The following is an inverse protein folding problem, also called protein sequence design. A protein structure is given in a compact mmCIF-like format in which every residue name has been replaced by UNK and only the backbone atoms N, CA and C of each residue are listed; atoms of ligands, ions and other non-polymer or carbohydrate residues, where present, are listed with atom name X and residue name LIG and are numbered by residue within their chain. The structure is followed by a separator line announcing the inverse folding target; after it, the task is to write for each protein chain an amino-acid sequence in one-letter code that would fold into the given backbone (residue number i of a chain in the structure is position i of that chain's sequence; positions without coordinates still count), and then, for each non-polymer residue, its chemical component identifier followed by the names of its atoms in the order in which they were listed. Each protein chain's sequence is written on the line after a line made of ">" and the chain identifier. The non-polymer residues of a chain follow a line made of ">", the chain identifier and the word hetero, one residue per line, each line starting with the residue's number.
data_IF_159336749794
#
_entry.id   IF_159336749794
#
_cell.length_a   1.000
_cell.length_b   1.000
_cell.length_c   1.000
_cell.angle_alpha   90.00
_cell.angle_beta   90.00
_cell.angle_gamma   90.00
#
_symmetry.space_group_name_H-M   'P 1'
#
loop_
_entity.id
_entity.type
_entity.pdbx_description
1 polymer ?
#
# COMPACT_ATOMS: atom_id res chain seq x y z
N UNK A 1 -26.59 33.14 -1.05
CA UNK A 1 -25.48 32.30 -2.12
C UNK A 1 -24.08 32.19 -1.23
N UNK A 2 -24.57 31.04 -1.50
CA UNK A 2 -23.17 29.99 -0.28
C UNK A 2 -22.01 29.96 -1.88
N UNK A 3 -20.71 30.05 -1.22
CA UNK A 3 -19.67 30.44 -2.20
C UNK A 3 -19.04 29.33 -2.68
N UNK A 4 -19.71 28.58 -3.92
CA UNK A 4 -19.16 27.36 -4.33
C UNK A 4 -17.31 27.31 -4.43
N UNK A 5 -17.15 28.41 -4.79
CA UNK A 5 -15.24 28.60 -4.92
C UNK A 5 -14.36 28.04 -4.01
N UNK A 6 -15.09 28.86 -2.61
CA UNK A 6 -14.30 28.41 -1.55
C UNK A 6 -14.84 26.89 -0.78
N UNK A 7 -15.65 26.31 -1.31
CA UNK A 7 -15.92 24.88 -1.05
C UNK A 7 -15.09 23.85 -1.86
N UNK A 8 -15.02 24.28 -3.16
CA UNK A 8 -14.00 23.65 -3.82
C UNK A 8 -12.49 23.85 -3.60
N UNK A 9 -11.99 25.06 -3.24
CA UNK A 9 -10.49 24.81 -2.99
C UNK A 9 -10.35 24.92 -1.31
N UNK A 10 -11.72 24.12 -0.62
CA UNK A 10 -11.17 23.43 0.43
C UNK A 10 -10.90 21.82 0.14
N UNK A 11 -11.97 21.32 -0.63
CA UNK A 11 -11.98 19.95 -1.44
C UNK A 11 -10.50 20.21 -1.74
N UNK A 12 -9.99 20.48 -2.52
CA UNK A 12 -8.43 20.36 -2.89
C UNK A 12 -7.79 20.40 -1.72
N UNK A 13 -8.00 21.20 -1.04
CA UNK A 13 -6.62 21.03 -0.13
C UNK A 13 -6.76 19.68 0.67
N UNK A 14 -7.97 19.01 0.81
CA UNK A 14 -8.11 17.86 1.62
C UNK A 14 -8.05 16.72 1.06
N UNK A 15 -7.57 16.41 -0.27
CA UNK A 15 -7.41 15.52 -0.83
C UNK A 15 -6.44 14.80 -1.16
N UNK A 16 -6.16 14.00 -0.13
CA UNK A 16 -4.93 12.65 0.23
C UNK A 16 -4.85 11.94 -0.88
N UNK A 17 -4.19 11.33 -1.41
CA UNK A 17 -3.60 10.59 -2.60
C UNK A 17 -2.94 9.71 -2.27
N UNK A 18 -3.28 8.56 -2.78
CA UNK A 18 -2.13 7.28 -2.31
C UNK A 18 -0.87 7.56 -2.90
N UNK A 19 0.34 7.32 -2.19
CA UNK A 19 1.64 7.70 -2.44
C UNK A 19 2.72 6.55 -2.48
N UNK A 20 1.79 5.79 -1.34
CA UNK A 20 2.55 4.90 -0.95
C UNK A 20 1.99 3.57 -0.40
N UNK A 21 2.70 2.22 0.05
CA UNK A 21 1.82 0.85 0.35
C UNK A 21 1.49 1.36 1.92
N UNK A 22 0.52 1.01 2.35
CA UNK A 22 0.40 1.21 3.86
C UNK A 22 1.51 -0.26 4.58
N UNK A 23 1.55 0.75 5.59
CA UNK A 23 3.18 0.31 6.18
C UNK A 23 2.39 -0.78 7.66
N UNK A 24 1.46 0.03 7.87
CA UNK A 24 0.50 0.32 9.25
C UNK A 24 -0.19 -1.13 9.41
N UNK A 25 -0.82 -1.15 8.32
CA UNK A 25 -1.88 -2.31 7.68
C UNK A 25 -1.34 -3.61 6.77
N UNK A 26 0.08 -3.41 6.83
CA UNK A 26 0.47 -4.53 6.39
C UNK A 26 0.19 -6.62 6.98
N UNK A 27 0.05 -7.07 5.96
CA UNK A 27 -0.31 -8.64 6.01
C UNK A 27 0.98 -9.47 7.30
N UNK A 28 1.00 -9.89 7.71
CA UNK A 28 2.36 -11.18 7.78
C UNK A 28 3.56 -11.46 6.72
N UNK A 29 4.97 -11.44 6.64
CA UNK A 29 5.01 -12.49 5.52
C UNK A 29 5.52 -11.37 5.03
N UNK A 30 5.29 -9.76 4.55
CA UNK A 30 5.68 -8.74 3.87
C UNK A 30 6.76 -7.35 4.58
N UNK A 31 7.33 -7.45 3.86
CA UNK A 31 8.45 -6.14 3.92
C UNK A 31 8.44 -5.10 3.20
N UNK A 32 8.19 -3.60 3.37
CA UNK A 32 7.95 -2.27 2.73
C UNK A 32 9.52 -1.55 3.56
N UNK A 33 9.75 -1.60 2.36
CA UNK A 33 11.09 -0.45 2.77
C UNK A 33 10.68 0.64 3.05
N UNK A 34 11.70 1.67 3.89
CA UNK A 34 11.41 3.09 4.41
C UNK A 34 11.00 4.29 3.58
N UNK A 35 11.18 3.25 2.14
CA UNK A 35 10.32 4.32 0.84
C UNK A 35 8.79 4.20 1.01
N UNK A 36 8.66 3.05 1.42
CA UNK A 36 6.97 2.71 1.25
C UNK A 36 6.55 2.07 -0.12
N UNK A 37 7.79 2.55 -0.86
CA UNK A 37 7.35 2.49 -2.65
C UNK A 37 7.65 0.68 -2.80
N UNK A 38 8.69 -0.11 -2.26
CA UNK A 38 9.28 -1.47 -2.39
C UNK A 38 8.50 -2.55 -1.60
N UNK A 39 7.99 -3.89 -2.58
CA UNK A 39 7.12 -4.62 -1.30
C UNK A 39 7.99 -6.02 -1.58
N UNK A 40 8.74 -6.29 -0.42
CA UNK A 40 9.26 -8.04 -0.63
C UNK A 40 8.73 -8.87 -0.45
N UNK A 41 8.38 -10.14 -0.60
CA UNK A 41 7.89 -11.26 0.45
C UNK A 41 9.10 -11.99 1.05
N UNK A 42 8.70 -11.93 2.37
CA UNK A 42 9.88 -12.18 3.30
C UNK A 42 9.85 -14.28 4.19
N UNK A 43 8.65 -14.40 3.66
CA UNK A 43 8.39 -15.92 4.14
C UNK A 43 8.62 -15.99 5.69
N UNK A 44 8.78 -14.82 6.45
CA UNK A 44 9.41 -14.98 7.72
C UNK A 44 8.64 -13.62 8.63
N UNK A 45 7.82 -13.86 9.85
CA UNK A 45 7.71 -12.87 10.12
C UNK A 45 7.68 -12.74 11.71
N UNK A 46 8.18 -11.84 12.55
CA UNK A 46 8.65 -11.85 13.89
C UNK A 46 7.85 -11.10 14.77
N UNK A 47 6.79 -12.01 15.57
CA UNK A 47 6.12 -11.61 16.03
C UNK A 47 6.84 -12.02 17.93
N UNK A 48 6.82 -10.79 18.90
CA UNK A 48 7.46 -11.25 20.46
C UNK A 48 8.23 -11.63 20.68
N UNK A 49 9.38 -11.54 20.13
CA UNK A 49 11.03 -12.04 19.71
C UNK A 49 10.78 -13.98 19.36
N UNK A 50 9.70 -14.09 18.52
CA UNK A 50 9.41 -15.46 17.78
C UNK A 50 9.43 -15.28 16.03
N UNK A 51 10.34 -16.42 15.71
CA UNK A 51 10.45 -16.60 14.76
C UNK A 51 9.66 -17.03 14.08
N UNK A 52 8.50 -16.64 13.35
CA UNK A 52 7.23 -17.51 12.32
C UNK A 52 7.62 -17.96 10.89
N UNK A 53 8.09 -18.98 10.64
CA UNK A 53 7.83 -19.16 9.00
C UNK A 53 6.35 -19.22 8.21
N UNK A 54 5.97 -18.68 7.58
CA UNK A 54 4.85 -19.22 6.39
C UNK A 54 5.14 -20.98 6.76
N UNK A 55 4.27 -21.68 6.95
CA UNK A 55 4.11 -23.12 7.05
C UNK A 55 4.00 -23.28 5.56
N UNK A 56 3.07 -22.79 4.19
CA UNK A 56 2.79 -22.82 3.18
C UNK A 56 3.27 -21.56 2.28
N UNK A 57 4.69 -22.24 1.85
CA UNK A 57 5.03 -21.32 0.83
C UNK A 57 4.17 -20.99 -0.53
N UNK A 58 2.92 -21.02 -0.13
CA UNK A 58 1.79 -20.57 -1.39
C UNK A 58 0.79 -19.57 -0.67
N UNK A 59 0.60 -19.24 0.16
CA UNK A 59 -0.29 -18.23 0.78
C UNK A 59 -0.22 -16.77 0.27
N UNK A 60 -0.77 -16.71 -0.58
CA UNK A 60 -1.38 -14.91 -1.03
C UNK A 60 -1.20 -14.17 0.00
N UNK A 61 -0.56 -13.08 -0.56
CA UNK A 61 -0.59 -11.90 0.44
C UNK A 61 -0.49 -10.85 0.00
N UNK A 62 -1.40 -9.87 0.40
CA UNK A 62 -2.07 -8.51 0.50
C UNK A 62 -1.86 -7.31 0.83
N UNK A 63 -1.34 -6.61 0.01
CA UNK A 63 -1.18 -4.81 0.71
C UNK A 63 -2.08 -3.93 0.26
N UNK A 64 -2.21 -3.19 0.80
CA UNK A 64 -3.19 -2.14 0.05
C UNK A 64 -1.74 -0.24 0.34
N UNK A 65 -2.76 0.21 -0.58
CA UNK A 65 -2.29 1.57 -0.29
C UNK A 65 -2.46 2.45 0.40
N UNK A 66 -2.27 3.58 1.40
CA UNK A 66 -1.96 3.77 2.51
C UNK A 66 -3.01 5.23 2.05
N UNK A 67 -3.79 5.54 1.22
CA UNK A 67 -4.80 6.01 0.88
C UNK A 67 -6.06 4.98 -0.19
N UNK A 68 -7.26 5.32 0.10
CA UNK A 68 -7.93 4.99 -1.23
C UNK A 68 -8.05 6.39 -2.49
N UNK A 69 -8.28 5.92 -3.57
CA UNK A 69 -8.05 6.48 -4.58
C UNK A 69 -9.43 7.69 -4.11
N UNK A 70 -9.21 8.66 -4.43
CA UNK A 70 -10.26 9.82 -4.39
C UNK A 70 -11.56 9.48 -5.67
N UNK A 71 -12.94 10.03 -5.50
CA UNK A 71 -13.57 10.51 -6.30
C UNK A 71 -13.61 11.14 -7.26
N UNK A 72 -12.66 12.04 -7.40
CA UNK A 72 -12.13 13.21 -7.74
C UNK A 72 -11.28 13.87 -8.54
N UNK A 73 -10.84 12.36 -8.67
CA UNK A 73 -9.35 12.24 -9.60
C UNK A 73 -9.62 12.10 -11.08
N UNK A 74 -11.36 11.91 -11.12
CA UNK A 74 -11.85 11.27 -13.13
C UNK A 74 -10.88 9.85 -13.36
N UNK A 75 -9.51 10.32 -13.55
CA UNK A 75 -8.61 9.21 -13.72
C UNK A 75 -7.57 9.02 -12.45
N UNK A 76 -7.45 7.83 -12.64
CA UNK A 76 -6.19 7.53 -11.56
C UNK A 76 -5.14 6.89 -12.12
N UNK A 77 -3.93 6.38 -12.22
CA UNK A 77 -2.68 5.82 -12.60
C UNK A 77 -1.80 5.36 -11.68
N UNK A 78 -1.24 4.16 -11.88
CA UNK A 78 -0.24 3.15 -11.07
C UNK A 78 0.55 2.40 -11.98
N UNK A 79 1.72 2.52 -11.93
CA UNK A 79 2.26 1.12 -12.36
C UNK A 79 3.22 0.40 -11.13
N UNK A 80 2.90 -1.08 -11.64
CA UNK A 80 3.98 -2.18 -10.77
C UNK A 80 5.31 -2.52 -11.58
N UNK A 81 6.27 -2.59 -11.11
CA UNK A 81 7.39 -3.05 -11.45
C UNK A 81 7.79 -4.55 -10.82
N UNK A 82 7.42 -5.19 -11.52
CA UNK A 82 7.85 -6.84 -10.69
C UNK A 82 9.52 -6.46 -10.74
N UNK A 83 10.46 -6.57 -9.64
CA UNK A 83 11.74 -6.83 -9.85
C UNK A 83 12.26 -8.26 -8.95
N UNK A 84 11.66 -9.51 -8.66
CA UNK A 84 11.83 -10.31 -8.21
C UNK A 84 10.69 -11.18 -8.24
N UNK A 85 10.63 -12.36 -9.50
CA UNK A 85 9.14 -13.29 -9.40
C UNK A 85 9.17 -14.50 -8.63
N UNK A 86 10.36 -14.25 -7.63
CA UNK A 86 10.39 -15.45 -6.66
C UNK A 86 10.84 -17.06 -7.36
N UNK A 87 10.47 -17.89 -6.79
CA UNK A 87 10.50 -19.41 -7.49
C UNK A 87 9.62 -20.13 -8.24
N UNK A 88 8.75 -19.33 -7.90
CA UNK A 88 7.52 -20.02 -8.39
C UNK A 88 6.72 -19.23 -9.59
N UNK A 89 7.31 -17.93 -10.27
CA UNK A 89 6.69 -16.69 -10.90
C UNK A 89 7.49 -16.72 -12.21
#
# INVERSE_FOLDING_TARGET
>A
MYNKWAEDILLIIELVLSTEWDIENKLPFIDIDSSGLKVSYTAIYFINNLLIKDPDDYKAVIVRANNPIPSECGIFYFEIKIINKGKNG
#
